data_IF_477837534810
#
_entry.id   IF_477837534810
#
_cell.length_a   1.000
_cell.length_b   1.000
_cell.length_c   1.000
_cell.angle_alpha   90.00
_cell.angle_beta   90.00
_cell.angle_gamma   90.00
#
_symmetry.space_group_name_H-M   'P 1'
#
loop_
_entity.id
_entity.type
_entity.pdbx_description
1 polymer ?
#
# COMPACT_ATOMS: atom_id res chain seq x y z
N UNK A 1 8.40 46.10 -36.78
CA UNK A 1 8.35 46.35 -35.65
C UNK A 1 6.65 46.51 -34.84
N UNK A 2 6.28 45.55 -33.78
CA UNK A 2 6.54 45.02 -32.97
C UNK A 2 5.34 43.81 -32.86
N UNK A 3 5.71 42.28 -32.96
CA UNK A 3 4.76 41.42 -32.28
C UNK A 3 4.03 41.75 -30.71
N UNK A 4 3.06 41.47 -30.81
CA UNK A 4 2.72 41.30 -29.30
C UNK A 4 1.86 40.32 -29.44
N UNK A 5 1.87 38.93 -28.63
CA UNK A 5 1.60 37.98 -28.54
C UNK A 5 0.98 37.78 -27.16
N UNK A 6 -0.45 37.57 -26.95
CA UNK A 6 -1.53 37.42 -26.19
C UNK A 6 -1.53 36.13 -25.87
N UNK A 7 -0.69 35.19 -25.35
CA UNK A 7 -0.89 33.66 -25.08
C UNK A 7 -0.95 33.60 -23.58
N UNK A 8 -2.19 33.38 -22.81
CA UNK A 8 -2.62 32.28 -21.79
C UNK A 8 -2.13 32.70 -20.76
N UNK A 9 -3.01 33.32 -19.79
CA UNK A 9 -3.41 33.09 -18.72
C UNK A 9 -4.35 32.47 -17.76
N UNK A 10 -4.69 30.94 -18.58
CA UNK A 10 -5.40 30.33 -17.77
C UNK A 10 -5.02 29.04 -17.71
N UNK A 11 -4.11 28.91 -16.95
CA UNK A 11 -3.45 27.47 -16.35
C UNK A 11 -2.59 27.15 -14.90
N UNK A 12 -3.39 28.03 -14.36
CA UNK A 12 -2.54 27.79 -12.58
C UNK A 12 -4.14 27.29 -12.00
N UNK A 13 -5.05 26.41 -12.18
CA UNK A 13 -6.01 25.40 -11.71
C UNK A 13 -5.37 24.31 -11.45
N UNK A 14 -3.65 23.80 -11.28
CA UNK A 14 -3.35 22.77 -11.47
C UNK A 14 -4.21 22.51 -9.83
N UNK A 15 -5.25 21.18 -9.75
CA UNK A 15 -5.83 20.41 -9.00
C UNK A 15 -4.73 20.51 -8.17
N UNK A 16 -4.90 21.06 -6.75
CA UNK A 16 -4.95 20.38 -5.62
C UNK A 16 -5.73 19.91 -5.19
N UNK A 17 -5.51 18.17 -5.41
CA UNK A 17 -6.34 17.21 -5.10
C UNK A 17 -5.52 17.14 -3.80
N UNK A 18 -6.22 17.57 -3.08
CA UNK A 18 -6.24 17.09 -2.05
C UNK A 18 -6.20 15.52 -2.04
N UNK A 19 -5.25 14.65 -1.78
CA UNK A 19 -4.91 13.48 -1.27
C UNK A 19 -5.60 13.05 0.04
N UNK A 20 -6.86 13.31 0.47
CA UNK A 20 -7.64 12.60 1.46
C UNK A 20 -6.91 11.00 0.84
N UNK A 21 -5.93 11.09 2.54
CA UNK A 21 -6.09 9.78 2.60
C UNK A 21 -7.00 8.47 2.45
N UNK A 22 -7.37 7.35 1.65
CA UNK A 22 -8.28 7.53 0.92
C UNK A 22 -9.03 6.40 1.38
N UNK A 23 -8.64 6.04 3.07
CA UNK A 23 -8.97 4.82 3.87
C UNK A 23 -9.23 5.51 5.13
N UNK A 24 -10.60 4.77 5.76
CA UNK A 24 -11.16 5.65 6.60
C UNK A 24 -10.71 4.55 8.13
N UNK A 25 -9.51 3.67 7.91
CA UNK A 25 -9.14 2.95 8.87
C UNK A 25 -8.02 2.47 9.17
N UNK A 26 -7.35 2.32 9.72
CA UNK A 26 -6.01 2.10 10.60
C UNK A 26 -5.07 0.42 10.31
N UNK A 27 -4.10 0.92 10.50
CA UNK A 27 -3.31 -0.76 9.21
C UNK A 27 -4.08 -2.13 10.36
N UNK A 28 -4.41 -1.34 11.75
CA UNK A 28 -4.80 -2.52 12.38
C UNK A 28 -6.20 -3.29 12.12
N UNK A 29 -7.01 -1.87 11.92
CA UNK A 29 -7.95 -2.46 11.49
C UNK A 29 -8.59 -3.12 9.91
N UNK A 30 -7.87 -2.94 9.42
CA UNK A 30 -7.48 -3.24 7.76
C UNK A 30 -6.93 -5.01 7.79
N UNK A 31 -6.34 -4.94 8.70
CA UNK A 31 -5.48 -6.48 9.12
C UNK A 31 -6.53 -7.48 9.76
N UNK A 32 -7.70 -6.37 11.07
CA UNK A 32 -8.24 -7.53 11.54
C UNK A 32 -9.76 -7.88 10.71
N UNK A 33 -10.46 -6.69 10.02
CA UNK A 33 -11.39 -7.20 9.51
C UNK A 33 -11.18 -7.95 8.03
N UNK A 34 -9.84 -7.72 7.64
CA UNK A 34 -10.06 -8.19 6.02
C UNK A 34 -8.93 -9.39 6.12
N UNK A 35 -8.09 -9.66 7.11
CA UNK A 35 -7.41 -11.13 7.24
C UNK A 35 -7.59 -11.81 8.38
N UNK A 36 -8.63 -11.72 8.78
CA UNK A 36 -9.86 -12.39 9.75
C UNK A 36 -9.42 -13.94 9.92
N UNK A 37 -9.29 -14.22 9.00
CA UNK A 37 -8.92 -16.15 8.87
C UNK A 37 -7.42 -16.12 8.47
N UNK A 38 -6.62 -15.48 8.91
CA UNK A 38 -5.12 -15.59 9.27
C UNK A 38 -5.32 -15.96 10.92
N UNK A 39 -4.22 -16.88 10.76
CA UNK A 39 -3.54 -16.68 12.58
C UNK A 39 -3.33 -15.44 13.29
N UNK A 40 -3.30 -15.68 14.21
CA UNK A 40 -2.95 -14.46 14.86
C UNK A 40 -1.34 -13.97 14.53
N UNK A 41 -0.78 -15.38 14.30
CA UNK A 41 0.81 -14.67 13.98
C UNK A 41 1.11 -14.20 13.09
N UNK A 42 0.19 -15.17 11.87
CA UNK A 42 0.65 -14.50 10.39
C UNK A 42 0.01 -13.04 10.60
N UNK A 43 -0.83 -12.39 11.27
CA UNK A 43 -1.23 -11.13 10.65
C UNK A 43 -0.33 -10.15 11.98
N UNK A 44 0.23 -10.48 12.64
CA UNK A 44 1.46 -9.70 13.33
C UNK A 44 2.48 -9.68 12.24
N UNK A 45 2.79 -10.92 11.68
CA UNK A 45 4.02 -11.09 11.07
C UNK A 45 3.87 -10.40 9.35
N UNK A 46 2.44 -10.26 9.10
CA UNK A 46 1.92 -9.39 7.91
C UNK A 46 2.01 -7.59 7.88
N UNK A 47 1.92 -7.38 9.76
CA UNK A 47 2.13 -6.02 9.57
C UNK A 47 3.44 -5.77 9.88
N UNK A 48 4.32 -6.32 10.64
CA UNK A 48 5.74 -6.28 10.78
C UNK A 48 6.34 -6.06 9.77
N UNK A 49 6.03 -6.72 8.82
CA UNK A 49 6.77 -6.81 6.88
C UNK A 49 6.17 -5.35 6.40
N UNK A 50 4.91 -5.26 6.30
CA UNK A 50 4.73 -3.70 5.85
C UNK A 50 4.90 -2.69 6.52
N UNK A 51 5.32 -3.19 7.57
CA UNK A 51 5.59 -1.86 8.50
C UNK A 51 7.76 -1.88 8.03
N UNK A 52 8.22 -2.32 7.93
CA UNK A 52 9.44 -2.91 7.60
C UNK A 52 9.70 -2.36 5.93
N UNK A 53 8.91 -2.43 5.13
CA UNK A 53 9.24 -2.04 3.59
C UNK A 53 8.73 -0.74 3.75
N UNK A 54 8.17 -0.02 4.26
CA UNK A 54 8.09 0.77 4.26
C UNK A 54 8.78 1.90 5.05
N UNK A 55 9.66 1.60 6.39
CA UNK A 55 10.74 1.98 6.28
C UNK A 55 11.97 2.26 5.65
N UNK A 56 12.40 1.06 5.28
CA UNK A 56 13.27 1.05 4.05
C UNK A 56 13.02 2.31 3.11
N UNK A 57 11.89 2.98 2.71
CA UNK A 57 11.57 3.85 1.95
C UNK A 57 11.34 5.25 2.71
N UNK A 58 12.00 5.62 3.79
CA UNK A 58 11.64 6.88 4.82
C UNK A 58 10.12 6.94 5.03
N UNK A 59 9.35 6.10 5.23
CA UNK A 59 8.04 6.22 5.47
C UNK A 59 7.26 5.50 6.08
N UNK A 60 6.80 5.64 7.41
CA UNK A 60 6.71 5.20 8.98
C UNK A 60 5.05 5.21 8.52
N UNK A 61 4.51 5.49 8.36
CA UNK A 61 2.60 4.99 8.05
C UNK A 61 2.70 4.33 6.72
N UNK A 62 1.30 3.42 6.83
CA UNK A 62 1.49 2.47 5.60
C UNK A 62 -0.09 2.16 5.83
N UNK A 63 -0.55 1.74 5.00
CA UNK A 63 -1.94 0.99 4.55
C UNK A 63 -2.02 -0.19 3.66
N UNK A 64 -2.39 -0.98 4.19
CA UNK A 64 -2.58 -2.31 2.91
C UNK A 64 -3.51 -2.34 2.26
N UNK A 65 -3.54 -2.87 1.55
CA UNK A 65 -4.49 -3.24 0.01
C UNK A 65 -5.53 -3.88 0.40
N UNK A 66 -6.81 -3.55 0.10
CA UNK A 66 -7.54 -5.43 0.34
C UNK A 66 -7.63 -5.92 -0.94
N UNK A 67 -7.32 -6.81 -0.54
CA UNK A 67 -7.06 -7.88 -2.15
C UNK A 67 -6.51 -7.80 -3.14
N UNK A 68 -5.47 -6.93 -3.07
CA UNK A 68 -4.42 -6.55 -3.40
C UNK A 68 -2.92 -7.25 -2.80
N UNK A 69 -2.05 -7.10 -3.55
CA UNK A 69 -0.62 -7.30 -3.47
C UNK A 69 0.50 -6.26 -3.40
N UNK A 70 -0.01 -5.23 -2.56
CA UNK A 70 0.50 -4.13 -2.43
C UNK A 70 -0.08 -3.24 -1.08
N UNK A 71 0.84 -2.69 -0.85
CA UNK A 71 0.92 -1.51 0.55
C UNK A 71 1.34 -0.19 0.41
N UNK A 72 0.68 0.83 0.21
CA UNK A 72 0.84 2.02 0.53
C UNK A 72 1.30 2.57 1.57
N UNK A 73 2.62 3.37 1.09
CA UNK A 73 3.83 4.10 2.28
C UNK A 73 3.46 5.51 2.07
N UNK A 74 3.50 6.34 3.71
CA UNK A 74 3.46 7.44 3.58
C UNK A 74 4.70 7.86 4.48
N UNK A 75 5.05 9.10 4.19
CA UNK A 75 5.21 9.88 5.14
C UNK A 75 4.91 10.63 6.25
N UNK A 76 5.46 11.83 6.97
CA UNK A 76 4.50 12.75 7.43
C UNK A 76 4.10 13.85 6.63
N UNK A 77 4.10 14.14 6.14
CA UNK A 77 3.88 15.13 4.68
C UNK A 77 2.90 14.37 3.52
N UNK A 78 2.60 13.26 3.77
CA UNK A 78 1.39 13.00 2.76
C UNK A 78 2.06 12.28 1.56
N UNK A 79 3.69 12.50 1.41
CA UNK A 79 3.98 11.90 0.56
C UNK A 79 3.89 10.32 -0.19
N UNK A 80 3.10 9.76 -0.57
CA UNK A 80 2.97 8.57 -0.89
C UNK A 80 3.60 7.75 -2.07
N UNK A 81 3.55 6.22 -1.47
CA UNK A 81 4.15 5.56 -2.37
C UNK A 81 3.72 4.31 -2.69
N UNK A 82 3.39 3.36 -3.87
CA UNK A 82 2.87 1.83 -3.48
C UNK A 82 3.98 0.95 -3.77
N UNK A 83 4.25 0.28 -2.74
CA UNK A 83 5.18 -1.44 -2.64
C UNK A 83 4.03 -2.15 -2.76
N UNK A 84 4.89 -3.29 -4.22
CA UNK A 84 4.40 -4.52 -4.54
C UNK A 84 4.37 -5.66 -3.44
N UNK A 85 3.81 -6.37 -3.03
CA UNK A 85 4.24 -7.25 -1.83
C UNK A 85 4.44 -8.51 -2.86
N UNK A 86 5.83 -9.08 -2.09
CA UNK A 86 6.40 -10.39 -2.75
C UNK A 86 5.35 -11.53 -2.84
N UNK A 87 5.82 -12.19 -3.78
CA UNK A 87 5.20 -13.92 -3.75
C UNK A 87 4.46 -14.62 -2.28
N UNK A 88 3.70 -15.34 -2.23
CA UNK A 88 3.75 -15.99 -1.17
C UNK A 88 3.02 -15.39 0.27
N UNK A 89 2.99 -13.81 -0.06
CA UNK A 89 2.35 -13.29 1.33
C UNK A 89 0.95 -13.28 1.13
N UNK A 90 0.23 -13.48 2.74
CA UNK A 90 -1.62 -12.85 2.37
C UNK A 90 -1.64 -12.03 1.74
N UNK A 91 -2.62 -12.39 0.84
CA UNK A 91 -3.36 -10.89 0.65
C UNK A 91 -5.06 -11.66 0.77
N UNK A 92 -5.59 -11.00 1.09
CA UNK A 92 -7.79 -11.08 1.34
C UNK A 92 -8.17 -12.08 2.37
N UNK A 93 -9.00 -11.89 2.33
CA UNK A 93 -9.90 -13.08 4.14
C UNK A 93 -9.86 -14.51 3.74
N UNK A 94 -9.82 -14.93 3.10
CA UNK A 94 -9.56 -16.69 2.97
C UNK A 94 -8.31 -17.64 2.87
N UNK A 95 -7.36 -16.82 2.82
CA UNK A 95 -5.87 -17.26 3.12
C UNK A 95 -5.32 -17.14 1.46
N UNK A 96 -5.81 -16.64 0.41
CA UNK A 96 -5.14 -16.13 -0.72
C UNK A 96 -3.92 -15.60 -0.63
N UNK A 97 -2.96 -15.84 -1.56
CA UNK A 97 -1.64 -15.11 -1.29
C UNK A 97 -1.13 -14.46 -2.41
N UNK A 98 -0.19 -12.98 -2.77
CA UNK A 98 0.22 -13.04 -3.83
C UNK A 98 1.19 -13.46 -4.75
N UNK A 99 1.06 -13.42 -6.11
CA UNK A 99 1.35 -14.27 -6.85
C UNK A 99 1.73 -13.55 -8.26
N UNK A 100 2.66 -12.89 -8.45
CA UNK A 100 3.02 -12.34 -9.56
C UNK A 100 2.28 -10.59 -9.75
N UNK A 101 2.13 -9.38 -8.45
CA UNK A 101 1.21 -8.67 -7.97
C UNK A 101 -0.14 -9.02 -7.96
N UNK A 102 -0.48 -9.99 -7.99
CA UNK A 102 -1.95 -10.57 -7.89
C UNK A 102 -2.02 -11.62 -6.93
N UNK A 103 -3.27 -11.16 -6.32
CA UNK A 103 -3.99 -11.76 -5.21
C UNK A 103 -4.67 -13.29 -5.47
N UNK A 104 -4.45 -14.30 -5.65
CA UNK A 104 -4.64 -15.63 -5.90
C UNK A 104 -5.30 -16.59 -4.57
N UNK A 105 -6.60 -16.98 -5.57
CA UNK A 105 -6.80 -18.22 -4.41
C UNK A 105 -6.24 -19.50 -4.64
N UNK A 106 -5.02 -19.37 -3.00
CA UNK A 106 -4.15 -21.07 -3.10
C UNK A 106 -4.14 -20.65 -1.50
N UNK A 107 -4.40 -21.53 -1.02
CA UNK A 107 -3.74 -21.88 0.38
C UNK A 107 -2.73 -21.82 0.56
N UNK A 108 -3.02 -20.57 1.27
CA UNK A 108 -1.83 -20.13 2.39
C UNK A 108 -1.40 -21.27 3.48
N UNK A 109 0.09 -21.97 3.47
CA UNK A 109 0.54 -22.52 4.20
C UNK A 109 1.07 -21.81 5.75
N UNK A 110 1.78 -20.54 5.21
CA UNK A 110 1.79 -19.55 6.12
C UNK A 110 3.06 -19.84 7.04
N UNK A 111 4.48 -20.36 5.92
CA UNK A 111 6.10 -19.64 6.25
C UNK A 111 6.06 -18.37 5.48
N UNK A 112 7.04 -18.33 6.57
CA UNK A 112 6.96 -16.45 5.76
C UNK A 112 8.84 -16.33 5.31
N UNK A 113 9.16 -16.16 3.99
CA UNK A 113 10.02 -16.46 3.98
C UNK A 113 10.79 -14.69 3.79
N UNK A 114 11.98 -14.35 4.90
CA UNK A 114 12.51 -12.73 4.54
C UNK A 114 13.33 -12.51 3.38
N UNK A 115 13.22 -11.46 2.94
CA UNK A 115 14.52 -11.03 2.04
C UNK A 115 14.83 -9.31 2.54
N UNK A 116 15.53 -9.22 3.24
CA UNK A 116 16.34 -8.13 3.25
C UNK A 116 17.25 -7.87 2.09
N UNK A 117 17.12 -6.50 1.22
CA UNK A 117 18.56 -6.59 -0.01
C UNK A 117 19.96 -6.68 1.07
#
# INVERSE_FOLDING_TARGET
MKQQIFILLAALQLSYQEHESPFIYTPDEVVQKYYKRLSPGCKTELQSQMEQVCKVHNRSQFIPSYGGCFVYCYNSENDGMMVTLRNGLPCGESGQICKNGECINTMNNCEIDYFFP
#
